data_IF_800883674610
#
_entry.id   IF_800883674610
#
_cell.length_a   1.000
_cell.length_b   1.000
_cell.length_c   1.000
_cell.angle_alpha   90.00
_cell.angle_beta   90.00
_cell.angle_gamma   90.00
#
_symmetry.space_group_name_H-M   'P 1'
#
loop_
_entity.id
_entity.type
_entity.pdbx_description
1 polymer ?
#
# COMPACT_ATOMS: atom_id res chain seq x y z
N UNK A 1 2.89 -0.78 -17.51
CA UNK A 1 3.88 0.27 -17.31
C UNK A 1 3.35 0.65 -15.75
N UNK A 2 4.59 1.05 -15.13
CA UNK A 2 4.35 1.96 -13.67
C UNK A 2 4.11 3.46 -14.17
N UNK A 3 3.34 3.93 -13.23
CA UNK A 3 3.50 5.53 -12.97
C UNK A 3 4.53 6.41 -13.60
N UNK A 4 6.10 5.45 -13.55
CA UNK A 4 7.34 6.18 -13.47
C UNK A 4 7.53 5.93 -15.03
N UNK A 5 7.26 4.81 -15.73
CA UNK A 5 7.60 4.51 -16.73
C UNK A 5 6.94 5.04 -17.77
N UNK A 6 5.74 5.54 -17.61
CA UNK A 6 4.79 6.27 -18.14
C UNK A 6 5.00 7.10 -18.76
N UNK A 7 6.00 8.01 -17.54
CA UNK A 7 6.26 9.40 -17.63
C UNK A 7 7.66 9.45 -18.48
N UNK A 8 8.28 8.62 -18.23
CA UNK A 8 10.05 8.83 -19.30
C UNK A 8 9.73 8.11 -20.40
N UNK A 9 8.54 7.46 -20.28
CA UNK A 9 8.06 6.98 -21.87
C UNK A 9 7.46 8.53 -22.73
N UNK A 10 6.68 9.06 -22.27
CA UNK A 10 6.28 10.46 -22.19
C UNK A 10 7.25 11.75 -22.31
N UNK A 11 7.74 11.66 -21.93
CA UNK A 11 8.63 12.93 -21.27
C UNK A 11 10.18 12.53 -22.39
N UNK A 12 10.98 11.62 -22.13
CA UNK A 12 12.40 11.52 -22.35
C UNK A 12 12.56 10.86 -23.31
N UNK A 13 11.22 9.25 -24.02
CA UNK A 13 11.38 8.90 -25.29
C UNK A 13 10.79 9.43 -26.16
N UNK A 14 9.63 10.20 -26.17
CA UNK A 14 8.40 10.68 -27.17
C UNK A 14 8.37 9.38 -27.23
N UNK A 15 7.82 8.09 -27.06
CA UNK A 15 7.45 7.29 -27.49
C UNK A 15 5.50 7.40 -27.33
N UNK A 16 5.29 7.87 -26.32
CA UNK A 16 3.51 8.40 -26.13
C UNK A 16 2.96 9.43 -26.36
N UNK A 17 1.86 9.77 -26.45
CA UNK A 17 1.51 11.11 -26.68
C UNK A 17 0.70 11.67 -25.01
N UNK A 18 0.55 11.00 -24.27
CA UNK A 18 0.11 10.75 -23.10
C UNK A 18 0.81 9.97 -21.95
N UNK A 19 0.83 10.62 -20.61
CA UNK A 19 1.34 9.01 -20.17
C UNK A 19 -0.34 9.55 -18.64
N UNK A 20 0.39 7.88 -18.12
CA UNK A 20 -0.72 8.33 -16.83
C UNK A 20 -0.26 7.82 -15.86
N UNK A 21 -0.10 8.56 -14.41
CA UNK A 21 0.45 8.55 -13.05
C UNK A 21 -0.61 8.44 -12.42
N UNK A 22 -0.45 8.25 -11.18
CA UNK A 22 -1.10 7.79 -10.10
C UNK A 22 -0.67 8.83 -8.41
N UNK A 23 0.68 9.08 -8.76
CA UNK A 23 1.14 9.88 -8.16
C UNK A 23 1.32 11.58 -8.48
N UNK A 24 1.16 12.25 -7.76
CA UNK A 24 0.96 13.85 -8.03
C UNK A 24 2.71 14.39 -8.16
N UNK A 25 2.95 14.86 -9.22
CA UNK A 25 3.89 15.47 -9.32
C UNK A 25 4.11 17.42 -9.13
N UNK A 26 5.06 17.98 -8.82
CA UNK A 26 5.21 18.96 -8.01
C UNK A 26 4.98 20.31 -8.64
N UNK A 27 4.06 21.49 -8.79
CA UNK A 27 4.01 22.70 -9.93
C UNK A 27 5.01 22.66 -10.73
N UNK A 28 5.66 22.89 -9.91
CA UNK A 28 7.48 23.25 -10.28
C UNK A 28 7.61 22.53 -11.14
N UNK A 29 8.32 21.04 -10.71
CA UNK A 29 8.46 19.87 -12.27
C UNK A 29 7.48 19.96 -13.34
N UNK A 30 5.88 19.99 -13.04
CA UNK A 30 5.13 20.11 -14.58
C UNK A 30 5.25 21.48 -15.34
N UNK A 31 5.61 22.30 -14.35
CA UNK A 31 6.01 23.88 -15.15
C UNK A 31 7.65 23.53 -16.02
N UNK A 32 8.66 23.00 -15.23
CA UNK A 32 9.62 23.25 -15.51
C UNK A 32 10.03 21.90 -17.06
N UNK A 33 8.65 21.31 -17.42
CA UNK A 33 9.03 20.06 -18.43
C UNK A 33 7.76 20.55 -19.25
N UNK A 34 6.89 21.83 -19.14
CA UNK A 34 6.03 22.26 -19.62
C UNK A 34 4.37 21.38 -19.88
N UNK A 35 4.57 20.73 -18.87
CA UNK A 35 3.50 19.39 -18.78
C UNK A 35 2.66 20.11 -18.16
N UNK A 36 1.16 19.39 -18.48
CA UNK A 36 -0.47 19.69 -17.87
C UNK A 36 -0.76 18.47 -16.96
N UNK A 37 -1.25 18.29 -16.03
CA UNK A 37 -1.78 17.53 -15.03
C UNK A 37 -3.30 17.25 -15.12
N UNK A 38 -3.77 16.91 -15.82
CA UNK A 38 -5.17 16.73 -15.75
C UNK A 38 -5.95 15.29 -14.60
N UNK A 39 -7.02 15.35 -13.92
CA UNK A 39 -7.48 14.06 -13.41
C UNK A 39 -8.23 13.52 -14.39
N UNK A 40 -7.96 11.88 -14.30
CA UNK A 40 -9.01 11.40 -15.47
C UNK A 40 -9.75 10.33 -14.60
N UNK A 41 -9.23 9.90 -13.33
CA UNK A 41 -10.28 9.06 -12.88
C UNK A 41 -9.72 9.01 -11.04
N UNK A 42 -10.90 8.46 -10.26
CA UNK A 42 -10.62 8.42 -9.25
C UNK A 42 -11.03 6.78 -8.76
N UNK A 43 -9.94 5.96 -8.24
CA UNK A 43 -9.77 4.53 -7.80
C UNK A 43 -9.77 4.72 -6.14
N UNK A 44 -10.55 3.57 -5.85
CA UNK A 44 -10.19 3.21 -4.31
C UNK A 44 -9.16 2.56 -4.12
N UNK A 45 -8.46 2.33 -3.14
CA UNK A 45 -7.20 1.25 -3.06
C UNK A 45 -7.62 0.56 -1.51
N UNK A 46 -8.17 -0.86 -1.78
CA UNK A 46 -8.40 -1.86 -0.35
C UNK A 46 -6.88 -2.52 -0.31
N UNK A 47 -7.32 -2.39 1.00
CA UNK A 47 -6.46 -3.36 1.58
C UNK A 47 -7.34 -5.32 1.59
N UNK A 48 -6.88 -5.96 1.02
CA UNK A 48 -7.19 -7.34 0.73
C UNK A 48 -6.79 -8.05 2.14
N UNK A 49 -7.76 -8.75 2.66
CA UNK A 49 -7.67 -9.66 3.92
C UNK A 49 -7.68 -11.24 3.04
N UNK A 50 -7.16 -12.70 4.02
CA UNK A 50 -7.75 -13.71 3.83
C UNK A 50 -7.83 -14.56 5.12
N UNK A 51 -8.95 -14.59 5.21
CA UNK A 51 -9.55 -15.29 6.61
C UNK A 51 -11.10 -16.11 6.65
N UNK A 52 -11.48 -17.19 5.97
CA UNK A 52 -11.66 -17.89 5.25
C UNK A 52 -12.73 -18.39 6.75
N UNK A 53 -12.47 -18.29 7.95
CA UNK A 53 -13.43 -18.47 8.64
C UNK A 53 -14.21 -17.45 9.15
N UNK A 54 -14.13 -16.20 8.71
CA UNK A 54 -14.95 -14.96 8.88
C UNK A 54 -16.34 -15.23 8.23
N UNK A 55 -17.35 -15.09 8.93
CA UNK A 55 -19.09 -15.25 8.68
C UNK A 55 -19.18 -13.78 8.35
N UNK A 56 -18.57 -12.54 8.13
CA UNK A 56 -19.06 -11.41 7.78
C UNK A 56 -17.53 -10.27 7.67
N UNK A 57 -17.52 -9.19 7.05
CA UNK A 57 -16.74 -8.43 6.66
C UNK A 57 -15.78 -8.27 7.76
N UNK A 58 -14.50 -7.86 8.02
CA UNK A 58 -13.76 -7.31 8.64
C UNK A 58 -13.54 -5.81 8.36
N UNK A 59 -14.03 -5.23 9.50
CA UNK A 59 -13.67 -3.47 9.88
C UNK A 59 -12.24 -3.46 10.21
N UNK A 60 -11.36 -2.43 9.59
CA UNK A 60 -10.46 -1.53 10.29
C UNK A 60 -10.31 -0.41 9.92
N UNK A 61 -10.17 0.12 10.72
CA UNK A 61 -10.23 1.87 10.62
C UNK A 61 -8.49 2.00 10.75
N UNK A 62 -8.15 3.61 9.84
CA UNK A 62 -7.06 3.78 9.20
C UNK A 62 -5.63 3.58 10.20
N UNK A 63 -5.85 3.79 11.46
CA UNK A 63 -5.20 3.82 12.89
C UNK A 63 -4.23 2.34 12.83
N UNK A 64 -5.47 1.07 12.96
CA UNK A 64 -5.37 -0.69 12.85
C UNK A 64 -4.36 -0.77 11.94
N UNK A 65 -4.83 -0.11 10.78
CA UNK A 65 -4.11 -0.59 9.40
C UNK A 65 -2.61 0.16 9.74
N UNK A 66 -2.44 1.00 9.75
CA UNK A 66 -0.90 1.55 10.04
C UNK A 66 -0.22 0.70 10.79
N UNK A 67 -1.00 0.31 12.25
CA UNK A 67 -0.51 -0.32 12.94
C UNK A 67 -0.05 -2.22 12.70
N UNK A 68 -0.67 -2.31 11.91
CA UNK A 68 -0.54 -3.72 11.10
C UNK A 68 1.22 -3.58 10.27
N UNK A 69 0.88 -2.19 9.58
CA UNK A 69 1.77 -2.22 8.77
C UNK A 69 2.93 -1.87 9.22
N UNK A 70 2.84 -1.11 10.23
CA UNK A 70 3.94 -1.33 11.26
C UNK A 70 5.20 -2.39 12.26
N UNK A 71 3.78 -3.40 12.27
CA UNK A 71 4.19 -4.41 13.16
C UNK A 71 4.02 -4.12 14.67
N UNK A 72 3.29 -3.62 15.45
CA UNK A 72 2.54 -3.35 16.18
C UNK A 72 1.60 -4.12 16.68
N UNK A 73 0.70 -4.20 15.62
CA UNK A 73 -0.70 -5.85 15.70
C UNK A 73 -0.13 -6.47 14.80
N UNK A 74 -0.14 -7.53 15.00
CA UNK A 74 0.56 -8.58 14.16
C UNK A 74 -0.08 -10.08 14.73
N UNK A 75 -1.37 -10.00 15.28
CA UNK A 75 -2.29 -10.88 15.11
C UNK A 75 -3.93 -10.48 14.72
N UNK A 76 -4.28 -11.59 13.94
CA UNK A 76 -5.91 -11.00 13.25
C UNK A 76 -6.86 -10.92 14.77
N UNK A 77 -6.53 -11.80 16.07
CA UNK A 77 -7.49 -11.15 17.28
C UNK A 77 -7.14 -10.41 18.51
N UNK A 78 -5.98 -9.36 17.95
CA UNK A 78 -5.55 -8.28 18.66
C UNK A 78 -6.60 -7.55 18.83
N UNK A 79 -6.75 -7.12 20.07
CA UNK A 79 -7.48 -5.92 21.15
C UNK A 79 -7.68 -5.09 20.08
N UNK A 80 -6.80 -4.06 19.21
CA UNK A 80 -7.05 -3.31 18.45
C UNK A 80 -8.23 -3.53 17.13
N UNK A 81 -8.01 -5.06 16.73
CA UNK A 81 -8.78 -5.62 15.43
C UNK A 81 -10.39 -5.93 16.27
N UNK A 82 -10.17 -6.50 17.45
CA UNK A 82 -11.20 -7.13 18.14
C UNK A 82 -12.35 -5.82 18.39
N UNK A 83 -11.83 -4.56 18.94
CA UNK A 83 -12.81 -3.73 19.35
C UNK A 83 -13.43 -3.03 18.32
N UNK A 84 -13.10 -3.36 17.27
CA UNK A 84 -13.88 -2.93 16.02
C UNK A 84 -15.02 -3.42 15.40
N UNK A 85 -14.68 -5.08 15.99
CA UNK A 85 -15.14 -6.14 15.33
C UNK A 85 -15.89 -6.99 16.53
N UNK A 86 -16.88 -6.28 17.34
CA UNK A 86 -17.52 -6.94 18.49
C UNK A 86 -18.13 -8.05 18.43
N UNK A 87 -18.92 -8.16 17.27
CA UNK A 87 -20.07 -9.45 16.49
C UNK A 87 -18.99 -10.43 15.89
N UNK A 88 -17.99 -10.28 15.97
CA UNK A 88 -16.93 -11.39 14.86
C UNK A 88 -15.82 -12.32 15.89
N UNK A 89 -15.78 -13.38 15.92
CA UNK A 89 -14.80 -14.49 16.65
C UNK A 89 -13.72 -14.80 15.72
N UNK A 90 -12.74 -13.87 16.10
CA UNK A 90 -11.20 -13.35 15.45
C UNK A 90 -10.41 -14.63 15.70
N UNK A 91 -9.75 -15.66 14.85
CA UNK A 91 -8.58 -16.09 14.66
C UNK A 91 -7.42 -15.82 15.42
N UNK A 92 -6.73 -16.97 16.06
CA UNK A 92 -5.54 -16.61 16.90
C UNK A 92 -4.31 -16.91 15.69
N UNK A 93 -4.41 -16.38 14.50
CA UNK A 93 -3.47 -16.29 13.49
C UNK A 93 -2.45 -15.52 12.82
N UNK A 94 -0.92 -15.80 13.11
CA UNK A 94 -0.18 -14.34 13.00
C UNK A 94 -1.11 -13.81 11.20
N UNK A 95 -0.53 -12.29 11.07
CA UNK A 95 -0.97 -11.79 10.10
C UNK A 95 0.10 -11.69 9.54
N UNK A 96 0.06 -12.26 7.95
CA UNK A 96 0.93 -12.54 6.97
C UNK A 96 0.84 -11.33 5.95
N UNK A 97 1.70 -10.53 5.97
CA UNK A 97 1.82 -8.97 5.30
C UNK A 97 2.02 -9.80 3.27
N UNK A 98 1.44 -9.02 2.26
CA UNK A 98 2.37 -8.83 1.32
C UNK A 98 2.03 -7.86 0.59
N UNK A 99 3.06 -7.39 -0.71
CA UNK A 99 3.44 -6.11 -0.89
C UNK A 99 4.13 -6.28 -2.04
N UNK A 100 3.65 -5.44 -3.14
CA UNK A 100 4.67 -5.19 -4.07
C UNK A 100 6.20 -4.70 -3.83
N UNK A 101 6.75 -5.41 -4.32
CA UNK A 101 8.97 -5.24 -4.32
C UNK A 101 8.82 -3.67 -4.69
N UNK A 102 8.23 -3.27 -6.23
CA UNK A 102 7.76 -2.07 -6.67
C UNK A 102 7.53 -0.96 -5.77
N UNK A 103 8.35 -0.16 -4.73
CA UNK A 103 8.10 0.75 -4.09
C UNK A 103 7.56 2.62 -5.09
N UNK A 104 8.23 2.35 -6.40
CA UNK A 104 8.08 3.18 -6.91
C UNK A 104 6.63 3.55 -7.93
N UNK A 105 6.39 2.57 -7.66
CA UNK A 105 4.43 1.91 -8.00
C UNK A 105 3.77 3.08 -7.48
N UNK A 106 2.86 3.85 -8.25
CA UNK A 106 1.85 4.74 -7.56
C UNK A 106 1.13 4.35 -6.86
N UNK A 107 0.40 3.16 -6.75
CA UNK A 107 -0.33 2.67 -5.62
C UNK A 107 0.24 2.16 -4.26
N UNK A 108 1.86 1.81 -4.70
CA UNK A 108 2.70 1.91 -2.95
C UNK A 108 2.81 3.18 -2.49
N UNK A 109 2.38 4.13 -3.22
CA UNK A 109 3.25 5.42 -2.95
C UNK A 109 2.01 6.11 -2.17
N UNK A 110 0.71 6.02 -3.19
CA UNK A 110 -0.56 6.36 -2.30
C UNK A 110 -0.90 5.53 -1.29
N UNK A 111 -0.41 4.44 -0.86
CA UNK A 111 -1.31 3.28 -0.40
C UNK A 111 -0.17 3.88 1.42
N UNK A 112 1.30 3.86 1.26
CA UNK A 112 2.31 4.62 2.23
C UNK A 112 1.81 5.43 2.88
N UNK A 113 1.71 6.54 2.06
CA UNK A 113 1.13 7.69 2.10
C UNK A 113 -0.21 7.89 3.46
N UNK A 114 -1.09 7.39 3.11
CA UNK A 114 -2.16 6.77 3.94
C UNK A 114 -1.83 6.29 4.91
N UNK A 115 -1.08 5.52 4.79
CA UNK A 115 -1.46 4.89 5.95
C UNK A 115 -0.03 5.81 7.42
N UNK A 116 1.00 6.64 6.54
CA UNK A 116 1.22 7.45 7.35
C UNK A 116 0.78 8.77 7.93
N UNK A 117 -0.08 8.89 7.31
CA UNK A 117 -1.22 9.94 7.74
C UNK A 117 -2.03 9.26 8.98
N UNK A 118 -2.18 7.97 8.65
CA UNK A 118 -2.44 7.68 10.04
C UNK A 118 -2.24 6.76 11.10
N UNK A 119 -0.82 6.43 10.96
CA UNK A 119 -0.56 5.68 11.68
C UNK A 119 1.20 6.90 11.98
N UNK A 120 1.36 7.09 12.84
CA UNK A 120 2.74 7.92 13.34
C UNK A 120 4.33 7.15 13.60
N UNK A 121 4.12 6.04 13.70
CA UNK A 121 4.82 4.77 13.89
C UNK A 121 5.10 4.07 12.86
N UNK A 122 4.38 3.78 11.75
CA UNK A 122 4.17 3.18 10.45
C UNK A 122 5.13 4.77 9.83
N UNK A 123 4.69 5.96 9.95
CA UNK A 123 4.93 7.18 9.30
C UNK A 123 6.98 6.82 9.58
N UNK A 124 7.26 7.27 11.13
CA UNK A 124 8.75 6.76 11.46
C UNK A 124 9.34 6.10 10.93
N UNK A 125 8.68 4.64 10.97
CA UNK A 125 9.30 3.31 10.19
C UNK A 125 9.42 3.82 8.99
N UNK A 126 8.81 3.99 8.27
CA UNK A 126 8.68 4.09 6.89
C UNK A 126 9.55 4.75 6.23
N UNK A 127 9.51 6.01 6.92
CA UNK A 127 10.79 7.06 6.92
C UNK A 127 12.06 6.47 6.92
N UNK A 128 11.80 5.68 7.91
CA UNK A 128 14.02 5.09 8.43
C UNK A 128 14.33 4.17 7.26
N UNK A 129 13.80 3.59 6.45
CA UNK A 129 13.38 2.45 5.28
C UNK A 129 14.57 2.80 4.47
N UNK A 130 14.75 3.95 3.95
CA UNK A 130 15.89 4.69 3.04
C UNK A 130 15.48 3.99 1.29
N UNK A 131 16.67 3.19 1.08
CA UNK A 131 16.05 2.33 -0.59
C UNK A 131 15.87 0.74 -0.19
N UNK A 132 15.17 0.30 1.30
CA UNK A 132 14.92 -0.37 1.51
C UNK A 132 13.53 -1.06 1.67
N UNK A 133 12.79 0.21 1.41
CA UNK A 133 11.07 0.44 1.30
C UNK A 133 10.74 -0.39 2.04
N UNK A 134 9.92 -1.70 1.89
CA UNK A 134 8.70 -2.64 2.85
C UNK A 134 9.82 -3.52 3.53
N UNK A 135 10.94 -3.56 2.85
CA UNK A 135 11.73 -4.74 3.55
C UNK A 135 12.71 -4.05 4.99
N UNK A 136 12.57 -2.40 4.76
CA UNK A 136 13.74 -1.79 5.69
C UNK A 136 12.48 -1.84 7.40
N UNK A 137 11.15 -2.01 6.82
CA UNK A 137 10.58 -1.93 8.31
C UNK A 137 10.46 -3.12 9.19
N UNK A 138 11.36 -2.98 10.03
CA UNK A 138 11.58 -3.71 11.17
C UNK A 138 10.75 -4.46 11.94
N UNK A 139 9.46 -3.93 12.37
CA UNK A 139 8.38 -4.40 12.82
C UNK A 139 7.81 -5.51 11.54
N UNK A 140 7.87 -5.55 10.42
CA UNK A 140 7.13 -6.69 10.15
C UNK A 140 8.00 -7.61 9.45
N UNK A 141 9.32 -7.87 9.38
CA UNK A 141 10.47 -8.66 9.41
C UNK A 141 9.78 -10.23 10.00
N UNK A 142 10.36 -10.97 8.91
CA UNK A 142 9.48 -12.71 9.26
C UNK A 142 8.19 -12.65 8.87
N UNK A 143 7.40 -12.05 8.93
CA UNK A 143 6.22 -12.26 8.44
C UNK A 143 5.79 -11.12 7.47
N UNK A 144 6.58 -10.66 6.63
CA UNK A 144 6.06 -10.06 5.48
C UNK A 144 6.53 -10.98 3.95
N UNK A 145 6.06 -10.79 2.71
CA UNK A 145 6.42 -11.66 2.15
C UNK A 145 6.41 -10.66 0.84
N UNK A 146 7.50 -10.52 0.16
CA UNK A 146 6.89 -9.89 -1.37
C UNK A 146 6.70 -10.50 -2.69
N UNK A 147 5.69 -10.37 -2.86
CA UNK A 147 5.10 -11.01 -4.14
C UNK A 147 5.19 -10.86 -5.42
N UNK A 148 5.90 -10.08 -5.73
CA UNK A 148 6.54 -9.57 -7.25
C UNK A 148 5.36 -9.27 -7.82
N UNK A 149 5.53 -7.94 -8.58
CA UNK A 149 4.86 -7.21 -9.40
C UNK A 149 2.95 -7.23 -8.45
N UNK A 150 2.49 -5.73 -8.83
CA UNK A 150 1.57 -5.61 -9.02
C UNK A 150 0.30 -6.19 -9.15
N UNK A 151 -0.50 -7.11 -8.92
CA UNK A 151 -1.58 -7.78 -9.39
C UNK A 151 -1.21 -9.05 -9.54
N UNK A 152 -0.55 -9.47 -9.35
CA UNK A 152 0.07 -11.31 -9.56
C UNK A 152 -0.17 -11.13 -7.62
N UNK A 153 -0.09 -11.08 -6.20
CA UNK A 153 -0.28 -10.48 -5.37
C UNK A 153 -1.95 -11.45 -4.97
N UNK A 154 -2.97 -10.46 -5.53
CA UNK A 154 -4.27 -10.42 -5.70
C UNK A 154 -4.59 -12.05 -5.71
N UNK A 155 -4.29 -12.30 -7.10
CA UNK A 155 -4.58 -13.93 -7.51
C UNK A 155 -3.94 -14.88 -6.46
N UNK A 156 -2.83 -15.00 -6.10
CA UNK A 156 -2.28 -15.95 -5.29
C UNK A 156 -2.62 -16.58 -3.56
N UNK A 157 -2.81 -14.74 -3.64
CA UNK A 157 -3.35 -14.93 -1.57
C UNK A 157 -4.79 -14.16 -0.90
N UNK A 158 -5.25 -13.62 -2.00
CA UNK A 158 -6.47 -13.43 -2.13
C UNK A 158 -7.54 -14.15 -2.87
N UNK A 159 -8.46 -14.91 -1.82
CA UNK A 159 -9.58 -15.64 -2.66
C UNK A 159 -10.60 -14.78 -3.03
N UNK A 160 -10.74 -14.11 -4.13
CA UNK A 160 -12.08 -13.45 -4.36
C UNK A 160 -13.22 -14.58 -4.42
#
# INVERSE_FOLDING_TARGET
MGSQESLQAFTSLGTLDYAVVDASSTKEALTAENLALLPFTGQPIVAAYNLPSLASTLVLDGATLGAIWSGSVVWWNDTAIQTLNPSLTLPQERILLTYASDTSSGITQTFTRALSLFDADFAAAWNATGSLGWAGIAGIAGHANNSGRPGKTQTDYVKV
#
